data_IF_611078456564
#
_entry.id   IF_611078456564
#
_cell.length_a   1.000
_cell.length_b   1.000
_cell.length_c   1.000
_cell.angle_alpha   90.00
_cell.angle_beta   90.00
_cell.angle_gamma   90.00
#
_symmetry.space_group_name_H-M   'P 1'
#
loop_
_entity.id
_entity.type
_entity.pdbx_description
1 polymer ?
#
# COMPACT_ATOMS: atom_id res chain seq x y z
N UNK A 1 -29.23 -14.42 -3.71
CA UNK A 1 -29.97 -14.85 -2.65
C UNK A 1 -28.91 -14.66 -1.91
N UNK A 2 -28.83 -13.90 -0.85
CA UNK A 2 -27.73 -13.73 0.09
C UNK A 2 -27.46 -14.51 0.78
N UNK A 3 -27.06 -15.49 1.34
CA UNK A 3 -26.82 -16.05 2.43
C UNK A 3 -26.78 -15.88 4.08
N UNK A 4 -27.20 -16.68 4.51
CA UNK A 4 -27.52 -16.50 6.14
C UNK A 4 -26.32 -15.88 6.78
N UNK A 5 -26.71 -14.52 7.33
CA UNK A 5 -25.78 -14.09 8.08
C UNK A 5 -25.35 -14.72 9.15
N UNK A 6 -24.08 -14.96 8.90
CA UNK A 6 -23.39 -15.38 10.28
C UNK A 6 -23.12 -13.92 10.85
N UNK A 7 -23.24 -13.41 12.01
CA UNK A 7 -23.40 -12.05 12.82
C UNK A 7 -21.75 -11.79 12.07
N UNK A 8 -21.46 -11.08 11.10
CA UNK A 8 -20.18 -10.39 11.68
C UNK A 8 -19.74 -9.29 12.43
N UNK A 9 -18.90 -9.21 13.45
CA UNK A 9 -19.10 -8.51 14.09
C UNK A 9 -17.66 -7.21 13.80
N UNK A 10 -17.84 -5.83 13.57
CA UNK A 10 -16.95 -5.56 13.36
C UNK A 10 -15.84 -5.26 15.02
N UNK A 11 -14.23 -5.17 14.82
CA UNK A 11 -14.02 -4.67 15.83
C UNK A 11 -13.35 -3.15 15.25
N UNK A 12 -12.57 -2.91 16.27
CA UNK A 12 -11.85 -1.17 16.62
C UNK A 12 -10.45 -1.52 15.49
N UNK A 13 -10.30 -1.75 14.67
CA UNK A 13 -9.42 -1.62 13.71
C UNK A 13 -8.00 -1.55 13.89
N UNK A 14 -7.57 -0.32 15.11
CA UNK A 14 -5.84 -0.86 15.41
C UNK A 14 -5.84 -1.81 16.19
N UNK A 15 -7.08 -2.08 17.59
CA UNK A 15 -6.59 -2.95 17.98
C UNK A 15 -6.84 -4.34 17.57
N UNK A 16 -7.78 -4.64 16.52
CA UNK A 16 -7.62 -5.69 15.77
C UNK A 16 -6.58 -6.34 15.37
N UNK A 17 -5.87 -4.90 14.46
CA UNK A 17 -4.85 -5.27 13.57
C UNK A 17 -3.76 -5.63 14.34
N UNK A 18 -3.28 -4.58 15.65
CA UNK A 18 -2.14 -5.22 16.75
C UNK A 18 -2.20 -6.53 16.72
N UNK A 19 -3.52 -7.13 17.29
CA UNK A 19 -3.74 -8.76 17.97
C UNK A 19 -3.43 -9.82 16.81
N UNK A 20 -3.66 -8.94 15.38
CA UNK A 20 -3.25 -10.16 14.27
C UNK A 20 -1.50 -10.59 14.84
N UNK A 21 -0.62 -10.20 15.79
CA UNK A 21 1.12 -10.11 15.10
C UNK A 21 1.14 -11.29 16.14
N UNK A 22 -0.27 -11.33 17.44
CA UNK A 22 -0.21 -12.94 18.41
C UNK A 22 0.13 -14.29 17.57
N UNK A 23 -0.25 -14.03 16.61
CA UNK A 23 -0.13 -15.50 15.61
C UNK A 23 0.44 -15.18 13.83
N UNK A 24 0.59 -14.18 13.44
CA UNK A 24 1.24 -13.84 12.04
C UNK A 24 2.66 -12.67 12.38
N UNK A 25 3.35 -13.41 11.81
CA UNK A 25 4.73 -12.54 11.55
C UNK A 25 4.46 -11.81 10.90
N UNK A 26 3.93 -11.20 9.86
CA UNK A 26 3.70 -10.08 8.93
C UNK A 26 2.32 -9.97 8.57
N UNK A 27 2.06 -8.56 9.04
CA UNK A 27 0.66 -8.41 8.53
C UNK A 27 1.13 -7.34 6.92
N UNK A 28 0.30 -7.45 5.65
CA UNK A 28 0.05 -6.78 5.00
C UNK A 28 -0.75 -6.13 4.56
N UNK A 29 -0.84 -4.68 4.97
CA UNK A 29 -1.84 -3.66 4.34
C UNK A 29 -1.93 -3.42 2.89
N UNK A 30 -3.04 -3.44 2.81
CA UNK A 30 -2.68 -2.85 0.91
C UNK A 30 -3.33 -1.77 1.17
N UNK A 31 -2.68 -0.83 0.28
CA UNK A 31 -2.82 0.60 -0.01
C UNK A 31 -3.55 1.08 -1.01
N UNK A 32 -4.03 2.05 -0.84
CA UNK A 32 -4.67 2.62 -1.94
C UNK A 32 -4.13 4.28 -2.34
N UNK A 33 -3.28 4.56 -3.87
CA UNK A 33 -2.64 5.12 -3.47
C UNK A 33 -2.78 6.56 -3.06
N UNK A 34 -3.18 7.50 -2.39
CA UNK A 34 -2.74 8.82 -2.32
C UNK A 34 -4.60 8.68 -1.56
N UNK A 35 -5.25 7.67 -0.65
CA UNK A 35 -5.91 7.64 0.60
C UNK A 35 -5.50 8.67 1.87
N UNK A 36 -5.86 9.79 1.67
CA UNK A 36 -5.88 10.43 3.12
C UNK A 36 -6.27 9.64 4.29
N UNK A 37 -7.44 9.12 3.93
CA UNK A 37 -8.49 8.45 5.31
C UNK A 37 -7.51 6.88 5.83
N UNK A 38 -6.41 6.37 4.97
CA UNK A 38 -6.06 5.17 5.03
C UNK A 38 -4.36 5.92 5.77
N UNK A 39 -4.04 6.88 4.92
CA UNK A 39 -2.76 7.48 5.87
C UNK A 39 -3.36 7.91 6.97
N UNK A 40 -4.45 8.44 7.73
CA UNK A 40 -4.84 9.09 8.94
C UNK A 40 -4.85 7.52 9.88
N UNK A 41 -5.23 6.83 9.43
CA UNK A 41 -5.62 5.04 9.95
C UNK A 41 -4.19 4.85 10.45
N UNK A 42 -3.61 4.45 9.41
CA UNK A 42 -1.70 4.63 9.59
C UNK A 42 -1.18 5.16 10.41
N UNK A 43 -1.23 6.90 10.47
CA UNK A 43 -0.60 7.48 11.61
C UNK A 43 -1.40 7.03 12.71
N UNK A 44 -2.37 7.09 13.15
CA UNK A 44 -3.06 6.51 14.43
C UNK A 44 -2.87 5.33 14.74
N UNK A 45 -2.89 4.72 13.77
CA UNK A 45 -1.70 2.96 14.36
C UNK A 45 -0.34 3.28 14.67
N UNK A 46 0.75 3.91 14.01
CA UNK A 46 1.95 4.29 14.41
C UNK A 46 1.82 4.74 16.01
N UNK A 47 0.78 5.85 16.36
CA UNK A 47 0.64 6.42 17.24
C UNK A 47 0.37 5.60 18.80
N UNK A 48 -0.11 4.64 18.33
CA UNK A 48 -0.77 3.48 19.43
C UNK A 48 -0.09 3.02 19.86
N UNK A 49 0.30 2.85 21.91
CA UNK A 49 1.24 2.61 22.13
C UNK A 49 1.62 1.03 22.37
N UNK A 50 0.47 0.34 21.75
CA UNK A 50 0.71 -1.32 21.56
C UNK A 50 1.38 -1.54 20.57
N UNK A 51 1.39 -0.59 19.08
CA UNK A 51 1.87 -0.95 17.79
C UNK A 51 3.47 -1.28 18.08
N UNK A 52 4.61 -0.40 18.47
CA UNK A 52 5.91 -0.14 18.06
C UNK A 52 6.44 -1.75 19.71
N UNK A 53 5.08 -2.04 20.59
CA UNK A 53 5.52 -3.04 21.47
C UNK A 53 5.29 -4.44 20.34
N UNK A 54 4.39 -4.08 19.52
CA UNK A 54 4.23 -5.68 18.52
C UNK A 54 4.67 -5.79 17.52
N UNK A 55 5.68 -4.31 16.75
CA UNK A 55 6.34 -4.50 15.43
C UNK A 55 7.42 -3.88 15.62
N UNK A 56 8.54 -4.67 14.90
CA UNK A 56 9.79 -3.98 14.79
C UNK A 56 9.93 -3.30 13.40
N UNK A 57 9.36 -4.04 12.42
CA UNK A 57 9.96 -3.22 11.11
C UNK A 57 8.32 -3.09 9.92
N UNK A 58 8.84 -2.09 9.44
CA UNK A 58 7.61 -1.71 8.70
C UNK A 58 8.59 -1.43 7.08
N UNK A 59 8.34 -2.19 5.96
CA UNK A 59 8.11 -2.26 4.68
C UNK A 59 7.55 -1.30 3.96
N UNK A 60 7.47 -0.42 3.17
CA UNK A 60 6.91 0.34 2.30
C UNK A 60 7.07 0.28 0.65
N UNK A 61 6.35 0.63 0.44
CA UNK A 61 6.16 0.55 -1.46
C UNK A 61 6.62 2.28 -1.56
N UNK A 62 6.21 3.04 -0.86
CA UNK A 62 6.63 4.55 -1.22
C UNK A 62 8.51 5.08 -0.63
N UNK A 63 8.93 3.76 -1.35
CA UNK A 63 9.85 4.44 -0.68
C UNK A 63 11.09 3.71 -1.83
N UNK A 64 12.37 4.10 -2.49
CA UNK A 64 13.27 3.75 -3.36
C UNK A 64 14.51 3.40 -2.49
N UNK A 65 14.50 1.94 -2.38
CA UNK A 65 15.91 1.36 -1.79
C UNK A 65 17.41 1.68 -1.81
N UNK A 66 17.29 2.71 -3.08
CA UNK A 66 18.61 3.31 -3.37
C UNK A 66 19.10 4.34 -1.88
N UNK A 67 18.27 4.86 -1.73
CA UNK A 67 17.91 5.80 -0.10
C UNK A 67 17.70 5.44 0.71
N UNK A 68 18.28 4.05 1.04
CA UNK A 68 18.03 3.27 2.33
C UNK A 68 19.01 4.16 3.46
N UNK A 69 20.18 4.14 3.16
CA UNK A 69 21.28 4.87 4.30
C UNK A 69 20.62 6.42 4.53
N UNK A 70 20.28 6.81 3.33
CA UNK A 70 19.86 8.33 4.25
C UNK A 70 17.94 8.09 5.01
N UNK A 71 17.25 6.94 4.80
CA UNK A 71 16.29 6.92 5.53
C UNK A 71 16.53 6.13 6.74
N UNK A 72 17.21 5.25 6.66
CA UNK A 72 17.96 5.12 8.51
C UNK A 72 18.60 6.39 9.21
N UNK A 73 19.83 7.06 8.97
CA UNK A 73 19.53 8.33 9.46
C UNK A 73 19.02 8.84 9.63
N UNK A 74 17.69 9.29 9.02
CA UNK A 74 16.89 10.17 9.11
C UNK A 74 15.69 10.00 10.35
N UNK A 75 15.19 8.09 9.90
CA UNK A 75 14.57 7.36 11.18
C UNK A 75 15.53 7.54 12.39
N UNK A 76 17.11 7.54 12.69
CA UNK A 76 17.57 7.47 13.94
C UNK A 76 17.87 9.07 14.60
N UNK A 77 17.16 10.35 13.96
CA UNK A 77 16.96 11.16 14.33
C UNK A 77 17.77 12.77 13.54
N UNK A 78 18.51 12.05 12.95
CA UNK A 78 20.05 12.95 11.92
C UNK A 78 18.88 14.19 11.49
N UNK A 79 19.32 15.21 11.31
CA UNK A 79 19.12 16.11 10.76
C UNK A 79 19.17 16.20 8.88
N UNK A 80 18.58 15.60 8.08
CA UNK A 80 18.37 15.55 6.92
C UNK A 80 18.08 16.85 5.86
N UNK A 81 18.82 17.62 4.99
CA UNK A 81 18.34 18.70 4.13
C UNK A 81 17.52 17.78 3.80
N UNK A 82 16.41 18.77 3.55
CA UNK A 82 15.03 18.33 2.39
C UNK A 82 15.18 17.55 1.28
N UNK A 83 16.40 18.30 0.56
CA UNK A 83 16.74 17.79 -1.21
C UNK A 83 17.27 16.59 -0.94
N UNK A 84 17.83 15.80 -0.01
CA UNK A 84 18.79 14.64 0.00
C UNK A 84 17.62 13.94 0.60
N UNK A 85 16.56 13.85 1.36
CA UNK A 85 15.51 13.13 1.97
C UNK A 85 14.56 13.07 0.89
N UNK A 86 14.07 14.03 -0.05
CA UNK A 86 12.84 13.98 -0.84
C UNK A 86 13.19 12.91 -1.66
N UNK A 87 14.12 12.63 -2.33
CA UNK A 87 14.04 11.55 -3.55
C UNK A 87 14.28 10.47 -2.83
N UNK A 88 13.64 9.85 -1.43
CA UNK A 88 13.34 8.62 -0.84
C UNK A 88 11.91 8.38 -1.33
N UNK A 89 10.90 9.07 -1.49
CA UNK A 89 9.34 8.88 -2.18
C UNK A 89 9.35 9.92 -3.60
N UNK A 90 9.97 10.43 -4.23
CA UNK A 90 9.59 11.76 -5.21
C UNK A 90 10.74 10.35 -6.24
N UNK A 91 11.81 9.75 -6.03
CA UNK A 91 12.41 9.04 -7.16
C UNK A 91 11.88 7.16 -7.16
N UNK A 92 10.49 7.35 -7.30
CA UNK A 92 9.82 5.94 -7.16
C UNK A 92 9.47 5.80 -9.05
N UNK A 93 8.73 4.79 -9.23
CA UNK A 93 8.41 4.46 -10.48
C UNK A 93 7.11 5.49 -10.94
N UNK A 94 7.59 5.75 -12.40
CA UNK A 94 6.45 6.71 -12.84
C UNK A 94 6.89 8.54 -12.30
N UNK A 95 5.91 8.96 -11.55
CA UNK A 95 5.49 10.55 -10.74
C UNK A 95 5.87 10.32 -9.57
N UNK A 96 6.28 9.25 -8.72
CA UNK A 96 6.39 9.29 -7.49
C UNK A 96 5.47 9.53 -6.56
N UNK A 97 5.26 9.28 -4.73
CA UNK A 97 4.63 9.55 -4.20
C UNK A 97 5.04 11.08 -3.83
N UNK A 98 4.49 11.99 -4.23
CA UNK A 98 4.49 13.64 -3.93
C UNK A 98 3.04 13.91 -2.93
N UNK A 99 1.99 13.10 -2.69
CA UNK A 99 1.08 13.26 -1.72
C UNK A 99 1.87 13.35 -0.56
N UNK A 100 2.03 14.81 0.26
CA UNK A 100 2.08 14.69 1.69
C UNK A 100 1.68 13.66 2.72
N UNK A 101 1.15 12.87 2.33
CA UNK A 101 0.79 11.67 3.08
C UNK A 101 2.08 10.70 3.56
N UNK A 102 3.08 10.92 2.26
CA UNK A 102 4.10 10.02 2.21
C UNK A 102 5.29 10.31 3.37
N UNK A 103 5.50 11.94 2.92
CA UNK A 103 6.60 12.45 3.82
C UNK A 103 6.14 12.23 5.41
N UNK A 104 4.69 12.83 5.14
CA UNK A 104 3.91 13.04 6.90
C UNK A 104 4.65 11.41 7.47
N UNK A 105 4.69 10.26 6.94
CA UNK A 105 4.71 8.97 7.54
C UNK A 105 5.96 8.63 7.96
N UNK A 106 7.01 9.46 7.10
CA UNK A 106 8.36 8.85 7.60
C UNK A 106 8.75 10.00 8.54
N UNK A 107 8.18 11.01 8.96
CA UNK A 107 7.88 12.29 10.10
C UNK A 107 7.43 11.63 10.89
N UNK A 108 6.64 11.15 11.02
CA UNK A 108 5.81 10.16 12.13
C UNK A 108 6.30 9.47 12.56
N UNK A 109 6.91 8.39 12.13
CA UNK A 109 8.00 7.05 12.54
C UNK A 109 9.34 7.78 13.35
N UNK A 110 9.89 9.04 12.53
CA UNK A 110 11.13 9.48 13.07
C UNK A 110 10.60 10.22 14.58
N UNK A 111 9.34 10.75 14.74
CA UNK A 111 8.77 11.48 15.96
C UNK A 111 8.50 10.50 16.86
N UNK A 112 7.85 9.23 16.87
CA UNK A 112 7.94 7.94 17.58
C UNK A 112 8.97 7.40 18.10
N UNK A 113 10.10 7.53 17.33
CA UNK A 113 11.27 6.89 17.77
C UNK A 113 12.15 7.58 18.43
N UNK A 114 11.72 8.61 18.33
CA UNK A 114 12.41 9.53 19.64
C UNK A 114 11.68 9.89 20.99
N UNK A 115 10.64 8.87 21.31
CA UNK A 115 10.41 8.61 22.53
C UNK A 115 10.42 7.16 22.92
N UNK A 116 10.74 6.63 21.93
CA UNK A 116 11.01 5.15 22.18
C UNK A 116 12.49 5.02 22.80
N UNK A 117 12.22 3.82 23.84
CA UNK A 117 13.63 3.22 23.86
C UNK A 117 14.43 2.66 22.70
N UNK A 118 15.79 2.64 22.23
CA UNK A 118 16.61 2.33 21.52
C UNK A 118 15.79 0.73 21.17
N UNK A 119 15.80 0.09 21.48
CA UNK A 119 15.29 -1.42 21.50
C UNK A 119 14.33 -1.78 21.17
N UNK A 120 13.48 -0.14 21.42
CA UNK A 120 11.76 -0.21 20.67
C UNK A 120 11.44 0.31 19.65
N UNK A 121 12.88 0.68 18.96
CA UNK A 121 12.58 1.70 17.70
C UNK A 121 12.35 0.77 16.77
N UNK A 122 11.16 2.03 16.24
CA UNK A 122 10.53 0.87 14.29
C UNK A 122 11.73 1.20 13.22
N UNK A 123 12.14 0.45 12.84
CA UNK A 123 12.94 0.73 11.52
C UNK A 123 11.78 0.33 10.27
N UNK A 124 12.30 1.37 9.16
CA UNK A 124 11.71 1.59 8.03
C UNK A 124 12.92 1.16 7.06
N UNK A 125 12.05 -0.14 5.78
CA UNK A 125 12.54 -0.64 5.10
C UNK A 125 11.23 0.17 3.71
N UNK A 126 12.88 0.76 2.68
CA UNK A 126 12.32 0.96 1.39
C UNK A 126 12.22 -0.13 0.58
N UNK A 127 10.92 -0.23 0.18
CA UNK A 127 10.19 -1.80 -0.21
C UNK A 127 10.71 -1.34 -1.90
N UNK A 128 10.58 -0.44 -2.69
CA UNK A 128 10.76 -0.39 -3.92
C UNK A 128 12.38 -0.57 -4.56
N UNK A 129 12.42 -1.66 -5.42
CA UNK A 129 14.03 -2.00 -5.78
C UNK A 129 14.73 -0.80 -5.81
N UNK A 130 15.96 -0.61 -5.69
CA UNK A 130 17.20 0.21 -5.73
C UNK A 130 17.25 0.85 -7.02
N UNK A 131 16.56 2.18 -7.53
CA UNK A 131 17.07 2.31 -9.57
C UNK A 131 17.41 3.74 -9.29
N UNK A 132 18.34 4.04 -10.47
CA UNK A 132 18.59 5.34 -10.86
C UNK A 132 17.95 5.94 -11.84
N UNK A 133 16.82 6.96 -11.69
CA UNK A 133 16.61 7.52 -12.75
C UNK A 133 17.49 8.23 -13.99
N UNK A 134 19.04 8.67 -13.52
CA UNK A 134 19.90 8.74 -14.43
C UNK A 134 20.34 7.86 -15.32
N UNK A 135 19.81 6.76 -14.80
CA UNK A 135 19.91 5.67 -16.45
C UNK A 135 19.19 5.15 -16.65
N UNK A 136 18.22 5.79 -16.57
CA UNK A 136 16.00 5.38 -16.83
C UNK A 136 16.27 5.99 -18.08
N UNK A 137 16.55 5.79 -19.41
CA UNK A 137 16.26 6.54 -20.59
C UNK A 137 15.58 5.95 -21.76
N UNK A 138 15.17 4.32 -21.58
CA UNK A 138 13.90 3.98 -22.28
C UNK A 138 12.84 3.38 -21.33
N UNK A 139 11.36 2.53 -22.03
CA UNK A 139 10.35 2.19 -21.49
C UNK A 139 11.07 0.67 -21.37
N UNK A 140 11.35 0.21 -21.80
CA UNK A 140 12.30 -1.43 -21.24
C UNK A 140 13.03 -1.27 -20.32
N UNK A 141 13.98 -0.42 -19.94
CA UNK A 141 14.91 -0.62 -18.63
C UNK A 141 13.60 -0.43 -17.56
N UNK A 142 12.62 0.46 -17.22
CA UNK A 142 11.79 0.26 -16.33
C UNK A 142 10.58 -0.86 -16.25
N UNK A 143 10.42 -1.37 -17.25
CA UNK A 143 9.76 -2.99 -17.25
C UNK A 143 10.40 -3.66 -16.41
N UNK A 144 11.74 -4.18 -16.98
CA UNK A 144 12.97 -4.91 -16.11
C UNK A 144 13.00 -4.75 -14.53
N UNK A 145 12.70 -3.63 -13.77
CA UNK A 145 12.78 -3.12 -12.51
C UNK A 145 10.91 -3.47 -12.08
N UNK A 146 10.07 -3.16 -12.79
CA UNK A 146 8.87 -3.66 -12.29
C UNK A 146 8.68 -5.44 -12.05
N UNK A 147 9.35 -5.84 -12.93
CA UNK A 147 9.57 -7.36 -12.94
C UNK A 147 9.92 -7.83 -11.68
N UNK A 148 10.85 -7.34 -11.30
CA UNK A 148 11.55 -7.38 -9.70
C UNK A 148 11.12 -6.86 -8.41
N UNK A 149 10.00 -5.96 -8.62
CA UNK A 149 9.54 -4.96 -7.41
C UNK A 149 9.17 -6.19 -6.26
N UNK A 150 8.48 -7.30 -6.67
CA UNK A 150 7.38 -8.06 -5.88
C UNK A 150 8.76 -9.23 -5.16
N UNK A 151 9.58 -9.40 -5.86
CA UNK A 151 10.86 -10.08 -5.36
C UNK A 151 11.38 -9.29 -4.39
N UNK A 152 11.73 -8.31 -4.79
CA UNK A 152 12.05 -7.38 -3.69
C UNK A 152 11.54 -7.05 -2.74
N UNK A 153 10.70 -6.88 -2.62
CA UNK A 153 9.68 -7.29 -1.73
C UNK A 153 9.56 -8.32 -0.18
N UNK A 154 9.67 -9.47 -1.50
CA UNK A 154 9.63 -10.80 -0.51
C UNK A 154 11.32 -10.85 0.32
N UNK A 155 11.90 -10.97 -0.57
CA UNK A 155 13.38 -10.89 0.02
C UNK A 155 13.85 -9.94 0.79
N UNK A 156 13.22 -8.55 1.04
CA UNK A 156 12.76 -7.73 2.18
C UNK A 156 12.36 -8.54 3.62
N UNK A 157 10.90 -8.85 3.43
CA UNK A 157 10.55 -9.82 4.20
C UNK A 157 11.29 -10.83 4.94
N UNK A 158 11.56 -11.69 4.13
CA UNK A 158 12.12 -12.81 4.37
C UNK A 158 13.14 -12.60 4.94
N UNK A 159 14.47 -11.76 4.46
CA UNK A 159 15.73 -11.26 5.37
C UNK A 159 15.49 -10.70 6.75
N UNK A 160 14.96 -9.75 6.82
CA UNK A 160 14.67 -8.83 7.77
C UNK A 160 13.50 -8.89 8.78
N UNK A 161 12.58 -9.65 8.69
CA UNK A 161 11.05 -10.07 9.65
C UNK A 161 11.33 -11.62 9.72
N UNK A 162 10.99 -12.41 8.36
CA UNK A 162 10.52 -13.59 9.24
C UNK A 162 12.32 -14.57 10.07
N UNK A 163 13.35 -14.26 8.58
CA UNK A 163 14.74 -15.28 8.72
C UNK A 163 14.97 -14.95 10.65
N UNK A 164 14.58 -13.22 11.17
CA UNK A 164 15.42 -13.24 12.07
C UNK A 164 14.02 -13.47 13.63
N UNK A 165 12.99 -13.64 13.42
CA UNK A 165 12.13 -13.74 14.25
C UNK A 165 11.44 -12.78 14.64
N UNK A 166 11.35 -11.70 13.78
CA UNK A 166 10.51 -10.09 14.31
C UNK A 166 9.31 -9.87 13.49
N UNK A 167 8.69 -9.23 14.13
CA UNK A 167 6.69 -8.91 13.58
C UNK A 167 6.92 -7.70 12.43
N UNK A 168 6.54 -7.64 11.59
CA UNK A 168 6.58 -6.31 10.23
C UNK A 168 4.89 -6.12 9.98
N UNK A 169 5.10 -4.77 9.43
CA UNK A 169 4.10 -4.57 8.82
C UNK A 169 4.13 -4.16 7.28
N UNK A 170 3.99 -4.47 6.32
CA UNK A 170 3.90 -4.15 4.95
C UNK A 170 3.39 -3.77 4.33
N UNK A 171 3.46 -2.40 4.09
CA UNK A 171 2.51 -1.64 3.29
C UNK A 171 2.75 -1.44 1.54
N UNK A 172 1.81 -1.67 0.95
CA UNK A 172 1.51 -1.65 -0.48
C UNK A 172 0.61 -1.90 -1.34
N UNK A 173 0.78 -1.14 -2.47
CA UNK A 173 -0.32 -1.04 -3.18
C UNK A 173 -0.87 -2.78 -3.25
N UNK A 174 -2.23 -3.09 -3.33
CA UNK A 174 -3.44 -3.98 -3.34
C UNK A 174 -2.93 -5.44 -4.35
N UNK A 175 -2.50 -4.98 -5.29
CA UNK A 175 -2.02 -5.93 -6.54
C UNK A 175 -1.14 -6.85 -5.85
N UNK A 176 -0.15 -6.23 -5.09
CA UNK A 176 1.35 -6.91 -3.94
C UNK A 176 0.64 -7.89 -3.62
N UNK A 177 -0.68 -7.76 -2.88
CA UNK A 177 -0.96 -8.62 -2.06
C UNK A 177 -2.02 -10.16 -2.44
N UNK A 178 -2.60 -9.83 -3.55
CA UNK A 178 -3.73 -11.03 -4.13
C UNK A 178 -3.08 -12.40 -3.60
N UNK A 179 -3.24 -13.27 -2.70
CA UNK A 179 -3.35 -14.30 -2.72
C UNK A 179 -3.83 -14.94 -3.42
N UNK A 180 -4.37 -15.30 -4.05
CA UNK A 180 -4.84 -16.00 -5.40
C UNK A 180 -4.83 -15.11 -6.57
N UNK A 181 -4.30 -15.48 -7.33
CA UNK A 181 -4.83 -14.42 -9.11
C UNK A 181 -5.74 -15.70 -9.85
N UNK A 182 -6.70 -14.98 -10.12
CA UNK A 182 -7.87 -16.01 -10.85
C UNK A 182 -7.21 -16.37 -11.94
N UNK A 183 -6.56 -16.07 -13.01
CA UNK A 183 -6.26 -16.36 -14.43
C UNK A 183 -5.64 -17.75 -14.54
N UNK A 184 -6.42 -18.59 -15.14
CA UNK A 184 -6.15 -20.09 -15.31
C UNK A 184 -4.92 -20.29 -16.08
N UNK A 185 -4.42 -19.46 -17.32
CA UNK A 185 -3.48 -19.01 -18.09
C UNK A 185 -2.51 -17.84 -17.62
N UNK A 186 -2.16 -17.28 -16.33
CA UNK A 186 -1.74 -16.30 -16.11
C UNK A 186 -0.32 -16.67 -16.04
N UNK A 187 1.07 -16.20 -16.75
CA UNK A 187 1.96 -16.44 -16.61
C UNK A 187 2.27 -16.88 -15.13
N UNK A 188 3.17 -17.83 -14.75
CA UNK A 188 3.93 -18.08 -13.21
C UNK A 188 4.73 -17.08 -12.35
N UNK A 189 3.56 -15.71 -12.48
CA UNK A 189 4.41 -14.37 -12.27
C UNK A 189 3.43 -14.56 -10.92
N UNK A 190 4.37 -14.48 -9.26
CA UNK A 190 3.95 -14.56 -8.39
C UNK A 190 4.07 -13.47 -7.67
N UNK A 191 3.20 -12.30 -7.10
CA UNK A 191 3.37 -11.46 -6.64
C UNK A 191 3.72 -11.17 -4.86
N UNK A 192 3.93 -10.37 -4.38
CA UNK A 192 4.71 -10.27 -2.52
C UNK A 192 4.49 -11.43 -2.10
N UNK A 193 3.18 -11.52 -1.53
CA UNK A 193 1.94 -12.54 -0.93
C UNK A 193 2.74 -14.23 -1.57
N UNK A 194 1.86 -14.37 -2.18
CA UNK A 194 2.18 -15.20 -2.86
C UNK A 194 3.25 -16.28 -3.27
N UNK A 195 4.78 -15.05 -3.06
CA UNK A 195 5.89 -15.87 -2.93
C UNK A 195 6.41 -16.13 -1.69
N UNK A 196 5.46 -15.02 -0.66
CA UNK A 196 5.94 -15.38 0.74
C UNK A 196 5.27 -16.88 1.17
N UNK A 197 4.25 -16.75 0.46
CA UNK A 197 3.43 -18.20 1.36
C UNK A 197 3.98 -19.74 0.46
N UNK A 198 4.31 -19.37 -0.23
CA UNK A 198 5.23 -20.30 -0.88
C UNK A 198 6.30 -20.82 -0.30
N UNK A 199 7.21 -19.73 0.29
CA UNK A 199 8.10 -20.06 1.25
C UNK A 199 8.25 -20.29 2.54
N UNK A 200 6.48 -19.59 3.29
CA UNK A 200 6.96 -19.40 4.65
C UNK A 200 4.87 -19.83 4.71
N UNK A 201 4.65 -20.73 4.52
CA UNK A 201 3.11 -21.06 4.33
C UNK A 201 2.37 -20.05 5.89
N UNK A 202 1.58 -19.49 6.17
CA UNK A 202 0.47 -18.78 7.05
C UNK A 202 1.20 -17.94 7.72
N UNK A 203 2.31 -17.24 7.42
CA UNK A 203 3.47 -16.31 7.95
C UNK A 203 2.16 -14.79 7.77
N UNK A 204 1.70 -14.61 6.79
CA UNK A 204 1.47 -13.64 6.52
C UNK A 204 -0.23 -13.45 6.81
N UNK A 205 -0.53 -12.49 7.12
CA UNK A 205 -2.33 -11.94 6.90
C UNK A 205 -2.22 -10.81 6.03
N UNK A 206 -3.02 -11.08 5.37
CA UNK A 206 -3.65 -9.68 4.46
C UNK A 206 -4.98 -8.68 4.84
N UNK A 207 -4.30 -7.74 4.77
CA UNK A 207 -5.73 -6.55 4.97
C UNK A 207 -5.85 -6.08 3.95
N UNK A 208 -7.18 -6.10 3.08
CA UNK A 208 -7.64 -5.39 2.00
C UNK A 208 -8.68 -4.29 2.46
N UNK A 209 -8.60 -3.29 2.10
CA UNK A 209 -9.40 -1.82 2.68
C UNK A 209 -10.40 -1.79 1.94
N UNK A 210 -12.09 -1.62 2.20
CA UNK A 210 -13.21 -1.09 1.64
C UNK A 210 -13.28 -0.80 0.19
N UNK A 211 -12.15 0.07 -0.17
CA UNK A 211 -12.01 0.65 -1.73
C UNK A 211 -10.84 -0.50 -1.97
N UNK A 212 -10.92 -1.02 -3.11
CA UNK A 212 -10.53 -1.84 -3.79
C UNK A 212 -9.72 -0.67 -5.47
N UNK A 213 -9.51 -1.40 -5.81
CA UNK A 213 -9.24 -0.08 -7.20
C UNK A 213 -10.07 -0.18 -8.49
N UNK A 214 -10.67 0.81 -8.58
CA UNK A 214 -11.94 0.66 -9.27
C UNK A 214 -13.35 0.54 -9.22
N UNK A 215 -13.14 -0.41 -7.80
CA UNK A 215 -14.21 -1.40 -7.54
C UNK A 215 -15.05 -0.11 -7.10
N UNK A 216 -16.50 -1.46 -7.77
CA UNK A 216 -17.93 -0.01 -7.69
C UNK A 216 -18.53 -1.32 -6.06
N UNK A 217 -18.72 -0.16 -5.24
CA UNK A 217 -18.84 -0.66 -3.46
C UNK A 217 -20.28 0.09 -3.24
N UNK A 218 -20.52 0.74 -4.12
CA UNK A 218 -21.75 1.05 -3.74
C UNK A 218 -23.04 -0.08 -3.22
N UNK A 219 -22.93 -1.10 -3.83
CA UNK A 219 -23.55 -2.55 -3.39
C UNK A 219 -23.25 -2.95 -1.93
N UNK A 220 -21.92 -2.46 -1.11
CA UNK A 220 -21.59 -3.03 -0.20
C UNK A 220 -22.02 -2.24 1.20
N UNK A 221 -22.44 -0.70 0.72
CA UNK A 221 -22.62 0.41 1.55
C UNK A 221 -23.63 0.16 2.48
N UNK A 222 -25.02 -0.33 1.79
CA UNK A 222 -26.16 -0.35 2.84
C UNK A 222 -25.66 -1.41 4.34
N UNK A 223 -24.81 -2.80 3.66
CA UNK A 223 -24.75 -3.90 4.75
C UNK A 223 -23.28 -3.14 5.86
N UNK A 224 -22.35 -1.97 5.34
CA UNK A 224 -21.69 -1.66 6.21
C UNK A 224 -22.23 -0.71 7.24
N UNK A 225 -23.36 0.00 6.56
CA UNK A 225 -24.09 0.85 7.51
C UNK A 225 -23.92 0.61 9.20
N UNK A 226 -23.81 1.58 9.51
CA UNK A 226 -23.61 1.88 11.23
C UNK A 226 -22.75 0.55 11.71
N UNK A 227 -21.25 0.22 11.21
CA UNK A 227 -20.33 -0.44 11.27
C UNK A 227 -19.07 0.94 12.44
N UNK A 228 -18.62 0.74 13.64
CA UNK A 228 -17.42 1.57 13.68
C UNK A 228 -16.30 2.31 12.43
N UNK A 229 -16.03 3.09 12.54
CA UNK A 229 -15.03 3.91 11.73
C UNK A 229 -13.97 4.24 12.42
N UNK A 230 -12.59 3.68 12.21
CA UNK A 230 -12.23 2.74 11.87
C UNK A 230 -12.61 1.22 12.08
N UNK A 231 -12.72 0.00 11.33
CA UNK A 231 -13.04 -1.24 12.11
C UNK A 231 -12.56 -1.87 11.16
N UNK A 232 -12.21 -3.25 11.55
CA UNK A 232 -11.14 -4.53 10.77
C UNK A 232 -12.42 -5.60 11.17
N UNK A 233 -12.95 -6.64 10.08
CA UNK A 233 -13.30 -7.49 10.21
C UNK A 233 -12.82 -8.68 9.39
N UNK A 234 -13.03 -9.98 9.60
CA UNK A 234 -12.62 -11.07 8.98
C UNK A 234 -13.24 -11.72 7.70
N UNK A 235 -12.68 -12.06 6.67
CA UNK A 235 -13.35 -12.35 5.63
C UNK A 235 -13.31 -14.19 5.91
N UNK A 236 -12.70 -14.67 6.21
CA UNK A 236 -13.02 -16.26 6.43
C UNK A 236 -14.06 -16.44 7.13
N UNK A 237 -14.76 -17.56 6.43
CA UNK A 237 -16.07 -17.75 6.92
C UNK A 237 -17.01 -17.22 7.55
N UNK A 238 -16.77 -15.88 6.18
CA UNK A 238 -18.33 -15.11 6.60
C UNK A 238 -19.08 -14.41 5.21
N UNK A 239 -19.96 -13.72 5.16
CA UNK A 239 -20.64 -13.73 4.13
C UNK A 239 -19.99 -12.43 3.06
N UNK A 240 -19.27 -11.67 3.71
CA UNK A 240 -18.02 -10.47 3.08
C UNK A 240 -17.19 -11.43 2.77
N UNK A 241 -16.82 -12.70 3.08
CA UNK A 241 -15.61 -13.24 2.65
C UNK A 241 -16.16 -14.48 1.55
N UNK A 242 -17.47 -14.46 0.85
CA UNK A 242 -17.96 -15.19 0.35
C UNK A 242 -18.74 -14.32 -0.91
N UNK A 243 -18.38 -12.72 -0.92
CA UNK A 243 -18.63 -11.86 -2.04
C UNK A 243 -17.91 -12.48 -3.40
N UNK A 244 -18.31 -11.79 -4.05
CA UNK A 244 -17.43 -12.17 -5.63
C UNK A 244 -16.29 -10.60 -5.59
N UNK A 245 -14.94 -11.47 -5.84
CA UNK A 245 -14.31 -10.58 -5.60
C UNK A 245 -14.11 -9.12 -6.96
N UNK A 246 -14.74 -9.22 -7.60
CA UNK A 246 -15.30 -8.71 -8.94
C UNK A 246 -16.00 -7.11 -8.74
N UNK A 247 -16.44 -7.80 -7.61
CA UNK A 247 -17.24 -6.32 -7.04
C UNK A 247 -16.38 -5.34 -5.91
N UNK A 248 -14.92 -5.78 -5.59
CA UNK A 248 -14.04 -4.95 -5.34
C UNK A 248 -12.89 -4.90 -6.29
N UNK A 249 -12.83 -5.52 -7.21
CA UNK A 249 -11.55 -5.64 -8.30
C UNK A 249 -12.10 -4.27 -9.56
N UNK A 250 -13.88 -4.27 -9.63
CA UNK A 250 -14.14 -3.35 -10.29
C UNK A 250 -13.33 -3.07 -11.86
N UNK A 251 -14.00 -2.20 -12.23
CA UNK A 251 -13.26 -1.64 -13.80
C UNK A 251 -11.49 -1.02 -14.22
N UNK A 252 -10.80 -1.58 -12.80
CA UNK A 252 -9.70 -0.82 -12.73
C UNK A 252 -8.41 -1.80 -14.00
N UNK A 253 -8.52 -0.40 -14.84
CA UNK A 253 -7.68 -0.68 -16.07
C UNK A 253 -7.35 0.22 -16.89
N UNK A 254 -6.16 0.34 -16.98
CA UNK A 254 -4.92 1.05 -18.11
C UNK A 254 -5.93 0.77 -19.28
N UNK A 255 -6.21 2.40 -19.96
CA UNK A 255 -7.30 2.15 -21.40
C UNK A 255 -6.46 1.03 -22.33
N UNK A 256 -7.24 0.48 -22.93
CA UNK A 256 -6.83 -0.70 -23.59
C UNK A 256 -6.41 -1.82 -23.03
N UNK A 257 -6.57 -2.34 -21.85
CA UNK A 257 -6.19 -3.44 -21.29
C UNK A 257 -7.49 -4.41 -21.04
N UNK A 258 -7.58 -5.14 -21.37
CA UNK A 258 -8.81 -6.02 -20.69
C UNK A 258 -8.11 -6.38 -19.15
N UNK A 259 -8.83 -6.53 -18.66
CA UNK A 259 -8.73 -7.49 -16.80
C UNK A 259 -8.47 -9.49 -17.46
N UNK A 260 -7.42 -9.52 -16.99
CA UNK A 260 -7.37 -11.16 -16.74
C UNK A 260 -9.06 -11.39 -16.17
N UNK A 261 -9.89 -12.13 -16.88
CA UNK A 261 -11.48 -12.80 -16.48
C UNK A 261 -10.91 -13.36 -14.94
N UNK A 262 -11.58 -12.81 -14.20
CA UNK A 262 -11.59 -13.78 -12.69
C UNK A 262 -12.08 -14.80 -12.47
N UNK A 263 -11.60 -15.98 -12.51
CA UNK A 263 -11.69 -17.27 -12.07
C UNK A 263 -13.50 -17.17 -11.18
N UNK A 264 -14.36 -18.07 -12.20
CA UNK A 264 -15.92 -18.24 -11.79
C UNK A 264 -15.55 -18.50 -10.37
N UNK A 265 -16.20 -17.88 -9.33
CA UNK A 265 -16.21 -18.52 -7.50
C UNK A 265 -15.32 -17.76 -7.44
N UNK A 266 -14.14 -16.82 -7.73
CA UNK A 266 -13.27 -16.39 -6.84
C UNK A 266 -14.20 -15.13 -5.72
N UNK A 267 -13.65 -15.30 -4.87
CA UNK A 267 -14.40 -14.65 -3.45
C UNK A 267 -13.64 -13.83 -2.93
N UNK A 268 -14.02 -12.42 -2.23
CA UNK A 268 -12.73 -11.76 -1.40
C UNK A 268 -11.82 -12.66 -0.28
N UNK A 269 -12.30 -13.63 0.32
CA UNK A 269 -11.71 -14.29 1.24
C UNK A 269 -10.76 -15.34 0.50
N UNK A 270 -10.67 -15.32 -0.85
CA UNK A 270 -9.25 -16.57 -1.18
C UNK A 270 -8.23 -15.13 -1.94
N UNK A 271 -8.73 -13.71 -1.69
CA UNK A 271 -8.00 -12.92 -1.73
C UNK A 271 -7.15 -12.35 -0.87
N UNK A 272 -7.88 -12.11 0.35
CA UNK A 272 -7.23 -11.32 1.82
C UNK A 272 -8.26 -12.11 2.95
N UNK A 273 -7.29 -11.73 4.41
CA UNK A 273 -7.92 -12.26 5.63
C UNK A 273 -8.64 -11.46 6.31
N UNK A 274 -8.60 -10.33 5.85
CA UNK A 274 -9.80 -8.99 6.84
C UNK A 274 -9.35 -8.34 5.38
N UNK A 275 -11.31 -7.25 6.32
CA UNK A 275 -11.24 -5.93 5.49
C UNK A 275 -11.44 -4.67 6.42
N UNK A 276 -11.15 -3.92 6.16
CA UNK A 276 -10.49 -2.28 6.45
C UNK A 276 -11.50 -1.55 6.18
N UNK A 277 -12.68 -1.29 6.53
CA UNK A 277 -13.45 -0.41 6.43
C UNK A 277 -12.93 1.12 6.86
N UNK A 278 -12.69 1.93 6.79
CA UNK A 278 -12.74 3.24 6.92
C UNK A 278 -13.68 4.51 6.79
N UNK A 279 -14.86 4.00 6.00
CA UNK A 279 -15.64 4.64 6.31
C UNK A 279 -16.58 4.46 4.75
N UNK A 280 -17.96 4.83 4.59
CA UNK A 280 -18.42 5.26 3.16
C UNK A 280 -17.64 5.51 2.69
N UNK A 281 -17.46 5.43 0.81
CA UNK A 281 -16.53 5.66 0.03
C UNK A 281 -17.03 7.48 -0.65
N UNK A 282 -18.34 7.32 -0.25
CA UNK A 282 -18.50 9.10 -0.63
C UNK A 282 -17.70 9.83 0.31
N UNK A 283 -17.25 9.47 1.67
CA UNK A 283 -16.88 10.43 2.59
C UNK A 283 -14.96 10.28 2.56
N UNK A 284 -14.49 9.52 1.86
CA UNK A 284 -13.12 9.40 1.53
C UNK A 284 -12.43 10.08 0.62
N UNK A 285 -11.32 10.92 0.94
CA UNK A 285 -10.90 12.32 0.81
C UNK A 285 -9.59 11.56 0.25
N UNK A 286 -8.29 12.21 -0.98
CA UNK A 286 -7.68 11.85 -1.35
C UNK A 286 -6.74 12.97 -0.98
N UNK A 287 -5.14 12.54 -0.42
CA UNK A 287 -3.91 13.32 -0.41
C UNK A 287 -3.61 14.11 -1.42
N UNK A 288 -4.32 15.34 -1.71
CA UNK A 288 -4.00 16.00 -3.02
C UNK A 288 -2.52 16.84 -2.81
N UNK A 289 -1.56 16.38 -4.04
CA UNK A 289 0.09 17.29 -3.93
C UNK A 289 -0.31 18.73 -4.18
N UNK A 290 0.37 19.92 -3.45
CA UNK A 290 0.50 21.23 -3.49
C UNK A 290 1.57 21.67 -5.04
N UNK A 291 0.71 22.34 -5.74
CA UNK A 291 0.69 22.32 -7.13
C UNK A 291 1.75 23.33 -7.07
N UNK A 292 2.41 24.36 -6.40
CA UNK A 292 2.99 25.16 -6.18
C UNK A 292 4.89 24.78 -5.96
N UNK A 293 5.01 23.18 -5.60
CA UNK A 293 5.90 22.64 -5.51
C UNK A 293 6.79 22.36 -7.14
N UNK A 294 5.89 22.46 -7.88
CA UNK A 294 6.52 22.19 -9.14
C UNK A 294 5.83 23.35 -10.00
N UNK A 295 5.36 24.26 -9.92
CA UNK A 295 5.74 25.75 -10.16
C UNK A 295 6.65 26.34 -10.01
N UNK A 296 7.08 26.23 -8.51
CA UNK A 296 8.47 26.64 -8.55
C UNK A 296 9.84 25.81 -8.50
N UNK A 297 9.67 24.80 -9.22
CA UNK A 297 10.67 24.22 -9.71
C UNK A 297 10.74 23.36 -10.97
N UNK A 298 11.22 24.10 -11.59
CA UNK A 298 11.20 23.89 -13.50
C UNK A 298 12.09 22.70 -13.65
N UNK A 299 13.15 22.00 -12.93
CA UNK A 299 14.00 20.88 -13.34
C UNK A 299 12.89 20.09 -12.71
N UNK A 300 12.61 20.11 -11.24
CA UNK A 300 11.86 18.71 -11.36
C UNK A 300 10.74 18.52 -12.19
N UNK A 301 9.85 19.46 -12.51
CA UNK A 301 8.12 19.26 -13.51
C UNK A 301 8.97 18.88 -14.43
N UNK A 302 9.97 19.13 -15.03
CA UNK A 302 10.42 18.46 -16.75
C UNK A 302 10.95 17.30 -16.23
N UNK A 303 11.69 16.80 -14.79
CA UNK A 303 12.26 15.37 -15.00
C UNK A 303 11.14 14.67 -14.40
N UNK A 304 9.84 15.15 -13.97
CA UNK A 304 8.60 14.61 -13.78
C UNK A 304 7.79 13.86 -15.12
N UNK A 305 7.87 15.68 -16.19
CA UNK A 305 7.07 14.68 -17.14
C UNK A 305 7.85 13.91 -18.20
N UNK A 306 9.64 13.64 -18.10
CA UNK A 306 10.54 12.74 -18.81
C UNK A 306 10.06 11.62 -18.42
N UNK A 307 10.37 11.14 -17.30
CA UNK A 307 10.17 10.31 -16.47
C UNK A 307 8.51 9.35 -16.69
N UNK A 308 7.50 10.43 -16.88
CA UNK A 308 6.08 9.92 -17.31
C UNK A 308 6.10 9.61 -18.67
N UNK A 309 6.33 10.40 -19.43
CA UNK A 309 6.49 9.81 -21.32
C UNK A 309 7.15 8.39 -21.21
N UNK A 310 7.68 8.18 -20.72
CA UNK A 310 8.19 6.67 -20.61
C UNK A 310 7.41 5.35 -20.38
N UNK A 311 6.43 5.95 -19.53
CA UNK A 311 5.28 4.83 -19.18
C UNK A 311 3.58 4.80 -19.17
N UNK A 312 3.66 6.35 -19.94
CA UNK A 312 2.15 6.53 -20.02
C UNK A 312 2.15 6.33 -21.51
N UNK A 313 0.61 5.82 -22.02
CA UNK A 313 -0.03 5.98 -23.24
C UNK A 313 0.24 7.05 -23.78
N UNK A 314 0.35 6.98 -25.22
CA UNK A 314 0.73 7.81 -26.17
C UNK A 314 -0.63 9.22 -26.00
N UNK A 315 0.05 10.43 -25.78
CA UNK A 315 -1.09 11.17 -25.87
C UNK A 315 -1.65 11.67 -24.37
N UNK A 316 -1.06 10.70 -23.51
CA UNK A 316 -1.14 11.25 -21.81
C UNK A 316 -0.42 12.02 -21.49
N UNK A 317 -1.13 13.41 -20.81
CA UNK A 317 -0.22 14.26 -20.51
C UNK A 317 -0.12 14.56 -19.00
N UNK A 318 0.75 14.55 -18.26
CA UNK A 318 0.95 14.73 -16.69
C UNK A 318 0.79 15.91 -16.44
N UNK A 319 -0.79 16.46 -15.28
CA UNK A 319 -0.80 17.79 -15.03
C UNK A 319 -0.40 17.64 -13.44
N UNK A 320 0.43 18.41 -12.96
CA UNK A 320 1.07 18.64 -11.57
C UNK A 320 1.05 19.98 -11.25
N UNK A 321 0.06 21.02 -12.17
CA UNK A 321 0.24 22.30 -12.08
C UNK A 321 -1.15 22.67 -11.76
N UNK A 322 -2.36 21.90 -11.79
CA UNK A 322 -3.74 21.65 -11.61
C UNK A 322 -4.03 20.99 -10.37
N UNK A 323 -4.64 21.74 -9.31
CA UNK A 323 -4.88 21.26 -8.03
C UNK A 323 -6.13 20.10 -8.27
N UNK A 324 -6.11 18.95 -7.64
CA UNK A 324 -6.53 17.87 -8.07
C UNK A 324 -7.64 17.82 -7.31
N UNK A 325 -9.07 16.82 -7.66
CA UNK A 325 -10.42 16.81 -6.69
C UNK A 325 -10.09 15.89 -5.40
N UNK A 326 -10.24 16.35 -4.26
CA UNK A 326 -9.84 16.13 -3.06
C UNK A 326 -10.74 15.02 -2.65
N UNK A 327 -12.25 14.52 -3.05
CA UNK A 327 -12.55 13.17 -3.20
C UNK A 327 -11.70 12.55 -3.33
N UNK A 328 -11.50 10.81 -3.26
CA UNK A 328 -10.57 9.74 -3.48
C UNK A 328 -11.46 9.32 -4.76
N UNK A 329 -12.92 9.16 -4.68
CA UNK A 329 -13.36 9.00 -5.76
C UNK A 329 -14.60 9.91 -6.41
N UNK A 330 -14.23 10.54 -7.25
CA UNK A 330 -14.85 11.62 -8.21
C UNK A 330 -16.06 10.84 -9.02
N UNK A 331 -17.21 11.52 -9.01
CA UNK A 331 -18.33 10.79 -9.91
C UNK A 331 -17.96 10.85 -11.68
#
# INVERSE_FOLDING_TARGET
MMPSRSTLEPTPAITGLVNLFATHSLVALGEVHGSQDEADFITALLHHPAFPAAVQIIVVEFGNALYQPVMDRFIAGETIAARDLRPVWRDFFGWGFDAPIYEQFFRTVRAINRTLPLAQRLRVLLGDPPFDWSQITQAVDLNSMMEKRDLHYASLVETHILAPGYHGLLIAGLGHFIREWAAPDAPDVHNTVQRLERNHPGSVHIIFPHIGFGAETSALEPYLAGWPIPSLVSLRSTWLGELDAALHFGNFQPPGVEPPPLKQGFTLGHMADSYLYLGPRSSLTRSTYNPAIYRGDELLHSELQRRHSLVAPPGYVLDLLTEGDPRLFPD
#
